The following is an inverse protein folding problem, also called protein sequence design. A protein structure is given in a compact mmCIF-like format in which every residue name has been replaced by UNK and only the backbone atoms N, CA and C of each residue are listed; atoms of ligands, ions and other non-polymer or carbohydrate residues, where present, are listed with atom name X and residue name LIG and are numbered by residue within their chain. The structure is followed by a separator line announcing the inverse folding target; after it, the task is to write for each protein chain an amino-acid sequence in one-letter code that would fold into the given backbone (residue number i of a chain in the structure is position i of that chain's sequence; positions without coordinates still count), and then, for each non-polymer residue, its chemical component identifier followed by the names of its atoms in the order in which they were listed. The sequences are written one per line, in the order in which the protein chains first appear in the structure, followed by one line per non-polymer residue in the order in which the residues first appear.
data_IF_887914839028
#
_entry.id   IF_887914839028
#
_cell.length_a   1.000
_cell.length_b   1.000
_cell.length_c   1.000
_cell.angle_alpha   90.00
_cell.angle_beta   90.00
_cell.angle_gamma   90.00
#
_symmetry.space_group_name_H-M   'P 1'
#
loop_
_entity.id
_entity.type
_entity.pdbx_description
1 polymer ?
#
# COMPACT_ATOMS: atom_id res chain seq x y z
N UNK A 1 -16.12 4.54 -10.25
CA UNK A 1 -15.39 4.44 -11.82
C UNK A 1 -15.46 5.56 -12.11
N UNK A 2 -14.45 5.48 -13.16
CA UNK A 2 -13.74 6.86 -13.90
C UNK A 2 -14.06 6.61 -15.32
N UNK A 3 -14.81 7.74 -15.77
CA UNK A 3 -15.01 7.75 -17.26
C UNK A 3 -14.25 8.29 -18.13
N UNK A 4 -13.46 7.78 -19.46
CA UNK A 4 -12.72 8.82 -19.96
C UNK A 4 -12.95 8.43 -21.42
N UNK A 5 -13.23 9.71 -22.55
CA UNK A 5 -14.25 9.63 -24.24
C UNK A 5 -14.82 8.50 -24.14
N UNK A 6 -15.99 8.34 -23.05
CA UNK A 6 -16.97 6.94 -23.13
C UNK A 6 -16.67 5.85 -22.63
N UNK A 7 -15.16 5.06 -22.63
CA UNK A 7 -15.01 4.19 -22.09
C UNK A 7 -14.98 4.23 -20.88
N UNK A 8 -15.17 2.89 -19.97
CA UNK A 8 -15.15 2.53 -18.95
C UNK A 8 -13.75 2.05 -19.00
N UNK A 9 -13.15 3.12 -17.32
CA UNK A 9 -12.34 2.39 -16.83
C UNK A 9 -12.27 1.89 -15.10
N UNK A 10 -11.21 0.96 -14.70
CA UNK A 10 -11.42 0.92 -13.59
C UNK A 10 -10.29 0.79 -13.00
N UNK A 11 -10.22 2.22 -11.89
CA UNK A 11 -8.92 2.21 -11.12
C UNK A 11 -9.17 1.07 -9.60
N UNK A 12 -8.25 0.55 -9.18
CA UNK A 12 -7.94 -0.67 -7.96
C UNK A 12 -6.27 -0.38 -7.37
N UNK A 13 -6.71 -0.48 -6.27
CA UNK A 13 -5.12 -0.66 -5.46
C UNK A 13 -5.14 -1.79 -4.43
N UNK A 14 -3.68 -2.31 -4.24
CA UNK A 14 -3.31 -3.29 -3.58
C UNK A 14 -3.83 -3.42 -2.04
N UNK A 15 -3.72 -2.06 -1.88
CA UNK A 15 -3.52 -1.86 -0.28
C UNK A 15 -5.47 -1.22 -0.26
N UNK A 16 -5.68 -0.92 0.83
CA UNK A 16 -6.85 0.35 1.36
C UNK A 16 -6.56 1.67 1.51
N UNK A 17 -5.29 1.73 1.84
CA UNK A 17 -4.91 2.75 2.07
C UNK A 17 -4.43 3.57 0.82
N UNK A 18 -3.72 2.87 -0.07
CA UNK A 18 -3.82 3.25 -1.77
C UNK A 18 -4.81 3.29 -2.28
N UNK A 19 -5.97 3.15 -2.03
CA UNK A 19 -7.17 2.85 -3.02
C UNK A 19 -7.87 4.31 -2.37
N UNK A 20 -7.54 4.95 -1.86
CA UNK A 20 -8.10 6.06 -0.97
C UNK A 20 -7.32 7.40 -1.61
N UNK A 21 -6.07 7.13 -2.64
CA UNK A 21 -5.50 7.86 -3.01
C UNK A 21 -6.48 8.47 -4.70
N UNK A 22 -7.14 7.27 -5.32
CA UNK A 22 -7.99 6.81 -5.96
C UNK A 22 -9.01 7.29 -6.14
N UNK A 23 -9.20 8.56 -7.10
CA UNK A 23 -10.66 9.39 -6.88
C UNK A 23 -11.80 7.76 -7.39
N UNK A 24 -12.49 7.34 -6.68
CA UNK A 24 -13.59 6.77 -6.24
C UNK A 24 -12.96 5.11 -6.48
N UNK A 25 -11.57 5.20 -6.03
CA UNK A 25 -10.86 4.17 -5.41
C UNK A 25 -11.29 2.90 -4.59
N UNK A 26 -11.01 1.68 -5.01
CA UNK A 26 -11.70 0.23 -4.34
C UNK A 26 -10.02 -0.49 -4.22
N UNK A 27 -10.41 -0.98 -3.52
CA UNK A 27 -9.59 -2.37 -3.30
C UNK A 27 -9.45 -3.46 -4.18
N UNK A 28 -8.55 -3.78 -4.96
CA UNK A 28 -8.60 -4.70 -5.95
C UNK A 28 -9.32 -5.96 -5.41
N UNK A 29 -9.43 -6.91 -4.39
CA UNK A 29 -9.87 -7.78 -3.62
C UNK A 29 -11.48 -7.44 -3.58
N UNK A 30 -11.78 -6.28 -3.26
CA UNK A 30 -13.14 -5.49 -3.14
C UNK A 30 -13.48 -5.53 -4.81
N UNK A 31 -12.91 -5.34 -5.06
CA UNK A 31 -14.03 -4.68 -6.77
C UNK A 31 -13.99 -5.99 -7.28
N UNK A 32 -12.60 -7.40 -7.70
CA UNK A 32 -13.01 -8.25 -8.31
C UNK A 32 -13.48 -9.59 -7.72
N UNK A 33 -13.81 -9.81 -6.19
CA UNK A 33 -13.93 -10.32 -5.41
C UNK A 33 -13.14 -11.42 -5.28
N UNK A 34 -11.97 -11.09 -5.07
CA UNK A 34 -10.23 -11.97 -4.97
C UNK A 34 -10.36 -12.74 -3.95
N UNK A 35 -10.22 -13.91 -3.57
CA UNK A 35 -10.44 -14.90 -2.55
C UNK A 35 -9.32 -14.61 -1.78
N UNK A 36 -9.21 -14.51 -0.03
CA UNK A 36 -8.17 -14.05 0.67
C UNK A 36 -7.04 -14.88 0.44
N UNK A 37 -7.34 -16.37 0.40
CA UNK A 37 -6.49 -17.45 0.40
C UNK A 37 -5.95 -17.16 -1.48
N UNK A 38 -5.37 -17.15 -2.05
CA UNK A 38 -5.19 -17.04 -3.11
C UNK A 38 -4.23 -18.43 -3.56
N UNK A 39 -4.57 -19.28 -3.94
CA UNK A 39 -3.78 -20.46 -4.65
C UNK A 39 -3.83 -20.31 -6.46
N UNK A 40 -2.97 -21.18 -7.40
CA UNK A 40 -2.45 -21.17 -8.60
C UNK A 40 -3.86 -21.43 -9.30
N UNK A 41 -5.09 -22.32 -8.64
CA UNK A 41 -6.09 -22.51 -9.16
C UNK A 41 -7.23 -21.55 -8.56
N UNK A 42 -7.08 -20.35 -7.74
CA UNK A 42 -8.35 -19.31 -6.93
C UNK A 42 -8.94 -18.77 -8.02
N UNK A 43 -10.22 -19.01 -8.47
CA UNK A 43 -10.96 -18.00 -9.23
C UNK A 43 -11.82 -17.14 -8.28
N UNK A 44 -12.29 -16.02 -8.97
CA UNK A 44 -13.12 -14.55 -8.76
C UNK A 44 -14.97 -15.22 -8.56
N UNK A 45 -15.32 -15.34 -7.78
CA UNK A 45 -16.88 -15.80 -7.82
C UNK A 45 -17.25 -14.66 -7.72
N UNK A 46 -17.38 -14.07 -9.10
CA UNK A 46 -18.28 -12.91 -9.67
C UNK A 46 -19.35 -13.73 -10.52
N UNK A 47 -20.55 -13.36 -10.18
CA UNK A 47 -21.95 -13.78 -10.73
C UNK A 47 -22.12 -13.55 -12.14
N UNK A 48 -21.97 -14.45 -13.39
CA UNK A 48 -22.30 -13.98 -15.05
C UNK A 48 -22.99 -12.86 -15.10
N UNK A 49 -24.67 -12.57 -14.37
CA UNK A 49 -25.71 -12.24 -14.82
C UNK A 49 -25.62 -10.99 -13.77
N UNK A 50 -25.01 -10.89 -13.18
CA UNK A 50 -24.66 -9.94 -12.03
C UNK A 50 -24.05 -8.11 -12.81
N UNK A 51 -24.58 -7.28 -12.23
CA UNK A 51 -23.77 -5.86 -12.64
C UNK A 51 -22.44 -5.41 -12.96
N UNK A 52 -21.65 -6.32 -11.82
CA UNK A 52 -20.34 -6.60 -11.90
C UNK A 52 -19.89 -6.91 -12.93
N UNK A 53 -20.33 -8.20 -13.37
CA UNK A 53 -19.87 -8.94 -14.83
C UNK A 53 -20.50 -8.00 -15.85
N UNK A 54 -21.33 -7.43 -16.19
CA UNK A 54 -21.90 -6.43 -16.98
C UNK A 54 -20.79 -5.43 -17.34
N UNK A 55 -20.08 -4.88 -16.03
CA UNK A 55 -19.14 -3.72 -16.21
C UNK A 55 -17.69 -4.10 -16.54
N UNK A 56 -17.49 -5.34 -16.10
CA UNK A 56 -16.18 -5.80 -16.38
C UNK A 56 -16.53 -6.65 -18.17
N UNK A 57 -17.41 -7.18 -18.29
CA UNK A 57 -17.28 -7.31 -20.11
C UNK A 57 -17.10 -5.98 -20.85
N UNK A 58 -18.08 -4.94 -20.04
CA UNK A 58 -17.82 -3.43 -21.04
C UNK A 58 -16.35 -2.34 -20.90
N UNK A 59 -15.43 -2.97 -19.53
CA UNK A 59 -14.42 -2.43 -19.41
C UNK A 59 -13.34 -2.85 -20.57
N UNK A 60 -12.14 -1.57 -20.86
CA UNK A 60 -11.42 -1.21 -22.12
C UNK A 60 -10.56 -1.33 -20.98
N UNK A 61 -10.06 -0.67 -19.81
CA UNK A 61 -8.56 -0.50 -18.88
C UNK A 61 -8.65 -0.53 -17.60
N UNK A 62 -8.28 -1.31 -17.17
CA UNK A 62 -7.38 -1.63 -15.90
C UNK A 62 -6.60 -0.76 -15.21
N UNK A 63 -6.50 0.20 -14.20
CA UNK A 63 -5.41 0.32 -13.62
C UNK A 63 -5.37 -0.17 -12.51
N UNK A 64 -4.31 -1.09 -11.94
CA UNK A 64 -3.82 -1.62 -10.56
C UNK A 64 -2.62 -0.73 -10.14
N UNK A 65 -3.03 0.01 -9.07
CA UNK A 65 -1.56 0.94 -8.13
C UNK A 65 -1.52 -0.14 -6.98
N UNK A 66 0.12 0.16 -6.77
CA UNK A 66 0.48 -0.53 -5.74
C UNK A 66 0.50 -2.56 -6.54
N UNK A 67 0.67 -2.24 -7.44
CA UNK A 67 0.55 -4.02 -7.84
C UNK A 67 1.85 -4.89 -7.68
N UNK A 68 3.07 -4.26 -6.92
CA UNK A 68 4.08 -5.00 -6.66
C UNK A 68 3.69 -6.40 -5.35
N UNK A 69 2.82 -5.42 -4.78
CA UNK A 69 2.68 -5.74 -3.42
C UNK A 69 1.59 -7.15 -3.84
N UNK A 70 1.16 -6.67 -4.73
CA UNK A 70 -0.43 -8.57 -4.97
C UNK A 70 0.63 -9.52 -5.51
N UNK A 71 -0.01 -10.47 -4.67
CA UNK A 71 0.41 -12.15 -4.76
C UNK A 71 -0.02 -12.46 -6.28
N UNK A 72 1.12 -12.83 -6.93
CA UNK A 72 0.90 -13.12 -8.61
C UNK A 72 -1.05 -14.11 -8.81
N UNK A 73 -1.28 -14.81 -8.12
CA UNK A 73 -2.29 -15.85 -8.03
C UNK A 73 -3.84 -14.59 -7.90
N UNK A 74 -3.62 -13.84 -6.99
CA UNK A 74 -4.40 -12.85 -7.45
C UNK A 74 -4.98 -12.05 -8.71
N UNK A 75 -3.75 -11.70 -9.09
CA UNK A 75 -3.73 -10.94 -10.61
C UNK A 75 -4.48 -12.24 -11.67
N UNK A 76 -3.38 -13.19 -11.46
CA UNK A 76 -3.83 -14.24 -12.31
C UNK A 76 -5.66 -15.09 -11.96
N UNK A 77 -6.24 -15.04 -11.27
CA UNK A 77 -7.62 -14.95 -10.51
C UNK A 77 -8.12 -13.82 -11.59
N UNK A 78 -8.07 -12.85 -11.34
CA UNK A 78 -8.40 -11.55 -12.62
C UNK A 78 -8.22 -11.93 -13.76
N UNK A 79 -7.30 -12.65 -14.54
CA UNK A 79 -6.89 -12.42 -15.13
C UNK A 79 -8.12 -14.18 -16.01
N UNK A 80 -8.31 -14.93 -15.24
CA UNK A 80 -8.81 -15.81 -15.48
C UNK A 80 -10.41 -15.38 -15.37
N UNK A 81 -10.68 -14.78 -14.41
CA UNK A 81 -12.29 -14.17 -14.49
C UNK A 81 -12.60 -13.43 -15.57
N UNK A 82 -11.69 -12.31 -16.54
CA UNK A 82 -11.91 -11.38 -17.28
C UNK A 82 -11.97 -12.44 -18.61
N UNK A 83 -11.11 -13.21 -18.61
CA UNK A 83 -11.37 -13.82 -20.20
C UNK A 83 -12.45 -15.15 -20.07
N UNK A 84 -12.97 -15.53 -18.41
CA UNK A 84 -14.21 -16.13 -18.93
C UNK A 84 -15.57 -15.74 -18.92
N UNK A 85 -15.57 -14.23 -18.60
CA UNK A 85 -16.64 -13.02 -18.37
C UNK A 85 -16.92 -12.69 -20.18
N UNK A 86 -15.60 -12.96 -20.49
CA UNK A 86 -15.86 -11.92 -21.91
C UNK A 86 -15.43 -13.21 -23.29
N UNK A 87 -15.49 -14.60 -22.75
CA UNK A 87 -15.34 -15.32 -23.76
C UNK A 87 -13.95 -15.70 -24.41
N UNK A 88 -12.76 -14.98 -23.94
CA UNK A 88 -12.01 -14.60 -24.72
C UNK A 88 -10.15 -15.69 -24.25
N UNK A 89 -9.98 -16.01 -24.73
CA UNK A 89 -8.53 -16.43 -24.62
C UNK A 89 -7.33 -15.40 -24.59
N UNK A 90 -7.48 -14.11 -25.26
CA UNK A 90 -6.30 -13.36 -24.82
C UNK A 90 -6.10 -13.09 -23.01
N UNK A 91 -4.94 -12.47 -22.80
CA UNK A 91 -4.53 -12.13 -21.58
C UNK A 91 -5.79 -11.42 -21.04
N UNK A 92 -6.39 -11.13 -19.90
CA UNK A 92 -6.92 -10.46 -19.42
C UNK A 92 -8.35 -10.37 -19.71
N UNK A 93 -9.16 -11.36 -20.90
CA UNK A 93 -10.25 -11.10 -21.66
C UNK A 93 -9.92 -9.82 -22.90
N UNK A 94 -8.39 -9.79 -23.19
CA UNK A 94 -8.07 -8.60 -24.07
C UNK A 94 -8.68 -7.47 -23.49
N UNK A 95 -8.53 -6.91 -22.24
CA UNK A 95 -8.83 -5.67 -21.28
C UNK A 95 -7.54 -5.07 -21.15
N UNK A 96 -7.13 -3.57 -21.63
CA UNK A 96 -5.98 -3.24 -21.70
C UNK A 96 -5.47 -3.58 -19.39
N UNK A 97 -4.69 -3.42 -19.14
CA UNK A 97 -3.73 -4.10 -18.00
C UNK A 97 -2.88 -2.64 -17.89
N UNK A 98 -2.74 -2.01 -16.94
CA UNK A 98 -1.79 -0.87 -16.17
C UNK A 98 -1.27 -1.36 -15.16
N UNK A 99 -0.04 -1.88 -15.04
CA UNK A 99 0.01 -2.07 -13.48
C UNK A 99 1.20 -1.03 -12.62
N UNK A 100 1.00 -0.29 -12.01
CA UNK A 100 1.30 1.01 -11.57
C UNK A 100 1.94 0.41 -10.05
N UNK A 101 3.29 1.03 -9.40
CA UNK A 101 3.77 0.51 -8.64
C UNK A 101 5.45 0.85 -8.36
N UNK A 102 5.76 0.58 -7.69
CA UNK A 102 7.68 0.53 -7.62
C UNK A 102 8.16 -0.84 -7.19
N UNK A 103 8.60 -1.73 -7.79
CA UNK A 103 9.22 -2.51 -7.85
C UNK A 103 10.71 -2.73 -6.22
N UNK A 104 10.59 -1.74 -6.31
CA UNK A 104 11.89 -1.46 -5.32
C UNK A 104 11.18 -1.36 -3.95
N UNK A 105 10.21 -1.77 -3.66
CA UNK A 105 8.94 -1.40 -2.53
C UNK A 105 8.93 -3.08 -2.10
N UNK A 106 7.52 -2.97 -1.43
CA UNK A 106 7.68 -4.22 -0.63
C UNK A 106 7.28 -4.95 -1.67
N UNK A 107 7.53 -6.33 -1.25
CA UNK A 107 7.18 -7.83 -2.22
C UNK A 107 6.20 -8.06 -1.38
N UNK A 108 4.99 -9.32 -2.22
CA UNK A 108 4.02 -9.61 -1.41
C UNK A 108 3.98 -10.42 -0.08
N UNK A 109 3.19 -10.03 0.62
CA UNK A 109 3.02 -10.59 1.70
C UNK A 109 2.34 -12.34 1.49
N UNK A 110 3.97 -13.39 1.78
CA UNK A 110 3.44 -14.62 2.31
C UNK A 110 3.92 -15.16 3.61
N UNK A 111 2.37 -15.22 3.96
CA UNK A 111 2.77 -15.80 5.77
C UNK A 111 3.60 -16.94 5.75
N UNK A 112 4.58 -16.90 6.75
CA UNK A 112 5.52 -17.88 7.21
C UNK A 112 6.03 -18.44 6.00
N UNK A 113 6.65 -17.57 4.88
CA UNK A 113 7.06 -18.38 3.17
C UNK A 113 8.51 -17.80 3.36
N UNK A 114 9.05 -18.61 2.73
CA UNK A 114 11.11 -18.54 2.80
C UNK A 114 10.87 -17.66 1.48
N UNK A 115 12.14 -16.81 1.51
CA UNK A 115 12.61 -15.31 0.39
C UNK A 115 12.36 -16.54 -0.85
N UNK A 116 12.18 -17.44 -1.77
CA UNK A 116 12.01 -17.92 -2.56
C UNK A 116 10.99 -17.63 -2.63
N UNK A 117 9.43 -18.37 -1.97
CA UNK A 117 8.28 -18.29 -1.75
C UNK A 117 7.85 -16.96 -2.19
N UNK A 118 8.46 -15.99 -1.42
CA UNK A 118 8.00 -14.69 -2.00
C UNK A 118 8.31 -14.46 -3.58
N UNK A 119 9.49 -15.21 -3.38
CA UNK A 119 9.72 -13.98 -4.94
C UNK A 119 8.74 -14.77 -5.62
N UNK A 120 8.80 -16.30 -6.08
CA UNK A 120 7.70 -16.86 -6.69
C UNK A 120 6.98 -16.12 -6.53
N UNK A 121 6.05 -15.66 -5.52
CA UNK A 121 4.93 -15.54 -5.17
C UNK A 121 4.75 -13.71 -6.11
N UNK A 122 5.89 -13.24 -5.89
CA UNK A 122 5.82 -12.04 -7.21
C UNK A 122 5.09 -11.68 -8.08
N UNK A 123 4.49 -10.34 -9.10
CA UNK A 123 3.62 -10.46 -10.13
C UNK A 123 4.93 -10.71 -11.21
N UNK A 124 6.38 -10.23 -11.06
CA UNK A 124 7.16 -10.22 -12.23
C UNK A 124 7.77 -11.98 -12.68
N UNK A 125 6.86 -12.88 -12.04
CA UNK A 125 6.52 -14.57 -11.93
C UNK A 125 5.14 -15.12 -12.69
N UNK A 126 4.78 -14.26 -12.77
CA UNK A 126 2.87 -14.15 -13.43
C UNK A 126 3.32 -15.21 -14.93
N UNK A 127 2.50 -15.79 -15.38
CA UNK A 127 2.76 -16.16 -17.28
C UNK A 127 2.42 -15.24 -17.62
N UNK A 128 1.71 -14.31 -17.71
CA UNK A 128 1.44 -12.93 -18.77
C UNK A 128 2.67 -11.88 -18.73
N UNK A 129 3.46 -11.99 -17.69
CA UNK A 129 4.73 -11.18 -17.32
C UNK A 129 5.39 -11.32 -18.69
N UNK A 130 6.03 -11.79 -19.16
CA UNK A 130 6.98 -12.08 -20.25
C UNK A 130 5.79 -11.25 -21.92
N UNK A 131 5.03 -10.84 -21.65
CA UNK A 131 3.85 -9.93 -22.86
C UNK A 131 3.71 -8.43 -21.89
N UNK A 132 4.42 -8.01 -20.84
CA UNK A 132 4.41 -6.76 -20.36
C UNK A 132 5.28 -5.95 -20.69
N UNK A 133 4.91 -4.98 -21.46
CA UNK A 133 5.58 -3.61 -21.30
C UNK A 133 6.27 -2.89 -20.15
N UNK A 134 7.36 -3.10 -19.79
CA UNK A 134 8.05 -1.58 -18.76
C UNK A 134 7.99 -0.46 -19.39
N UNK A 135 7.23 0.65 -18.66
CA UNK A 135 7.45 2.51 -18.74
C UNK A 135 8.39 2.49 -17.27
N UNK A 136 9.02 3.54 -17.69
CA UNK A 136 9.58 3.94 -16.28
C UNK A 136 9.64 4.99 -16.24
N UNK A 137 9.35 5.62 -15.21
CA UNK A 137 8.98 7.18 -14.75
C UNK A 137 10.25 7.45 -14.53
N UNK A 138 11.20 8.64 -14.96
CA UNK A 138 12.78 9.10 -14.23
C UNK A 138 12.30 10.10 -13.75
N UNK A 139 11.22 10.94 -14.03
CA UNK A 139 10.55 12.54 -13.36
C UNK A 139 10.80 12.14 -11.69
N UNK A 140 11.16 13.15 -10.72
CA UNK A 140 10.48 12.74 -9.26
C UNK A 140 9.69 14.21 -9.13
N UNK A 141 8.53 14.31 -9.21
CA UNK A 141 7.53 15.40 -9.60
C UNK A 141 7.06 16.02 -7.67
N UNK A 142 7.40 14.85 -7.24
CA UNK A 142 7.91 15.57 -5.64
C UNK A 142 8.98 16.38 -4.96
N UNK A 143 10.07 16.21 -5.69
CA UNK A 143 11.27 16.73 -5.48
C UNK A 143 10.34 18.58 -6.08
N UNK A 144 10.34 18.37 -7.66
CA UNK A 144 10.16 19.43 -8.02
C UNK A 144 8.94 20.56 -7.60
N UNK A 145 7.85 19.79 -7.21
CA UNK A 145 6.81 20.22 -6.10
C UNK A 145 7.23 21.56 -5.46
N UNK A 146 8.35 20.82 -4.43
CA UNK A 146 8.58 21.82 -3.33
C UNK A 146 9.95 22.61 -3.54
N UNK A 147 10.26 22.45 -4.82
CA UNK A 147 11.75 23.22 -5.48
C UNK A 147 11.74 25.06 -4.90
N UNK A 148 10.57 25.69 -5.43
CA UNK A 148 10.25 26.45 -4.92
C UNK A 148 10.25 27.56 -3.58
N UNK A 149 9.90 26.20 -2.37
CA UNK A 149 9.98 26.97 -1.26
C UNK A 149 11.13 26.57 -0.34
N UNK A 150 11.88 26.05 -1.29
CA UNK A 150 13.13 25.44 -0.59
C UNK A 150 14.61 26.82 -0.82
N UNK A 151 15.24 26.71 0.16
CA UNK A 151 16.67 27.20 -0.30
C UNK A 151 17.37 26.57 -0.89
N UNK A 152 18.41 27.05 -1.44
CA UNK A 152 19.60 26.08 -2.54
C UNK A 152 20.52 25.04 -1.23
N UNK A 153 20.35 25.36 -0.42
CA UNK A 153 20.98 24.33 0.67
C UNK A 153 19.75 23.10 1.33
N UNK A 154 18.70 23.45 1.12
CA UNK A 154 17.55 22.62 1.45
C UNK A 154 17.73 21.74 -0.05
N UNK A 155 17.22 22.09 -0.76
CA UNK A 155 17.21 21.85 -2.47
C UNK A 155 18.71 21.00 -2.51
N UNK A 156 20.08 21.39 -2.20
CA UNK A 156 20.86 20.15 -2.42
C UNK A 156 20.84 19.21 -1.47
N UNK A 157 20.12 19.15 0.22
CA UNK A 157 20.26 17.86 0.70
C UNK A 157 19.12 17.29 0.39
N UNK A 158 18.32 17.56 -0.24
CA UNK A 158 16.83 17.10 -0.77
C UNK A 158 17.58 15.87 -2.14
N UNK A 159 18.02 16.22 -2.68
CA UNK A 159 18.72 15.94 -3.78
C UNK A 159 19.63 14.83 -3.70
N UNK A 160 20.66 14.72 -2.41
CA UNK A 160 21.22 14.20 -2.10
C UNK A 160 20.65 13.21 -1.38
N UNK A 161 19.62 12.94 -0.57
CA UNK A 161 19.01 12.24 0.22
C UNK A 161 18.09 11.46 -0.95
N UNK A 162 17.68 11.88 -2.15
CA UNK A 162 16.46 11.21 -2.82
C UNK A 162 18.15 9.81 -3.99
N UNK A 163 19.09 10.96 -4.12
CA UNK A 163 19.96 10.02 -4.76
C UNK A 163 20.58 8.78 -3.73
N UNK A 164 20.49 8.84 -2.68
CA UNK A 164 20.94 7.83 -1.62
C UNK A 164 19.94 6.74 -1.66
N UNK A 165 18.56 7.56 -1.31
CA UNK A 165 17.40 6.69 -1.04
C UNK A 165 16.91 6.05 -3.16
N UNK A 166 17.63 6.19 -4.08
CA UNK A 166 17.78 5.28 -5.12
C UNK A 166 18.75 3.80 -4.81
N UNK A 167 20.08 4.57 -4.35
CA UNK A 167 20.80 3.38 -4.36
C UNK A 167 19.81 2.52 -3.21
N UNK A 168 19.84 3.08 -2.10
CA UNK A 168 18.87 2.04 -1.35
C UNK A 168 17.75 0.80 -2.17
N UNK A 169 16.98 1.14 -2.53
CA UNK A 169 16.08 0.87 -3.25
C UNK A 169 16.79 0.08 -4.76
N UNK A 170 17.62 -0.16 -5.23
CA UNK A 170 18.41 -0.69 -6.19
C UNK A 170 19.78 -1.43 -5.62
N UNK A 171 19.32 -2.01 -4.32
CA UNK A 171 20.62 -2.72 -3.27
C UNK A 171 21.74 -2.28 -3.39
N UNK A 172 22.11 -1.21 -3.43
CA UNK A 172 23.61 -0.60 -3.88
C UNK A 172 23.84 0.23 -2.81
N UNK A 173 23.35 0.79 -1.54
CA UNK A 173 23.51 1.66 -1.21
C UNK A 173 24.48 1.06 0.21
N UNK A 174 25.80 1.73 0.23
CA UNK A 174 26.66 1.00 1.51
C UNK A 174 26.10 -0.04 2.52
N UNK A 175 26.55 -1.38 1.69
CA UNK A 175 26.57 -2.36 2.22
C UNK A 175 27.59 -2.29 3.81
N UNK A 176 26.87 -2.49 4.77
CA UNK A 176 27.60 -3.12 5.95
C UNK A 176 28.03 -4.19 5.78
N UNK A 177 28.90 -4.85 6.34
CA UNK A 177 29.63 -6.53 6.74
C UNK A 177 28.24 -7.41 6.59
N UNK A 178 27.24 -7.08 7.16
CA UNK A 178 26.29 -7.84 7.71
C UNK A 178 24.65 -7.72 6.68
N UNK A 179 24.68 -7.05 5.56
CA UNK A 179 23.79 -7.17 4.54
C UNK A 179 22.45 -5.93 4.91
N UNK A 180 23.04 -4.96 6.02
CA UNK A 180 22.51 -3.49 6.55
C UNK A 180 22.71 -2.31 5.79
N UNK A 181 22.13 -1.48 5.52
CA UNK A 181 21.71 -0.66 4.85
C UNK A 181 22.47 0.50 6.46
N UNK A 182 23.57 1.33 5.99
CA UNK A 182 24.04 2.18 6.92
C UNK A 182 23.17 3.73 6.86
N UNK A 183 22.64 4.15 7.73
CA UNK A 183 21.73 5.13 7.35
C UNK A 183 22.59 6.63 7.55
N UNK A 184 22.78 7.40 6.75
CA UNK A 184 23.50 9.05 7.16
C UNK A 184 23.26 9.35 8.55
N UNK A 185 24.09 9.95 8.94
CA UNK A 185 24.42 10.48 10.57
C UNK A 185 23.20 11.59 10.56
N UNK A 186 22.85 12.25 9.57
CA UNK A 186 21.67 13.50 9.58
C UNK A 186 20.22 12.71 9.53
N UNK A 187 19.80 11.38 9.10
CA UNK A 187 19.30 10.99 9.46
C UNK A 187 18.49 10.32 10.90
N UNK A 188 19.77 9.95 11.61
CA UNK A 188 19.83 9.58 13.00
C UNK A 188 19.63 10.93 14.30
N UNK A 189 18.57 10.49 15.38
CA UNK A 189 18.91 11.07 16.51
C UNK A 189 20.14 11.03 17.11
N UNK A 190 20.63 12.67 17.95
CA UNK A 190 21.68 12.63 18.46
C UNK A 190 21.82 11.19 19.95
N UNK A 191 23.51 10.92 19.78
CA UNK A 191 23.63 9.61 20.63
C UNK A 191 22.86 10.41 22.03
N UNK A 192 22.32 9.47 22.88
CA UNK A 192 21.31 9.87 23.89
C UNK A 192 19.59 9.59 23.71
N UNK A 193 19.75 10.02 22.95
CA UNK A 193 18.43 10.23 22.25
C UNK A 193 17.29 9.65 21.36
N UNK A 194 18.20 8.61 21.02
CA UNK A 194 17.54 7.48 20.57
C UNK A 194 16.93 6.11 21.11
N UNK A 195 15.69 6.87 21.63
CA UNK A 195 14.80 6.02 22.31
C UNK A 195 13.44 6.12 21.66
N UNK A 196 12.37 5.24 22.44
CA UNK A 196 10.90 5.54 22.06
C UNK A 196 10.51 7.07 22.20
N UNK A 197 11.04 7.55 23.28
CA UNK A 197 10.66 9.11 24.28
C UNK A 197 11.74 9.65 23.13
N UNK A 198 12.40 9.79 22.97
CA UNK A 198 13.24 10.91 22.14
C UNK A 198 12.64 10.68 21.04
N UNK A 199 12.30 9.85 20.53
CA UNK A 199 11.66 9.96 18.74
C UNK A 199 10.11 10.82 19.17
N UNK A 200 9.86 10.13 19.93
CA UNK A 200 8.27 11.04 20.09
C UNK A 200 8.60 11.97 20.47
N UNK A 201 9.57 13.04 21.50
CA UNK A 201 9.70 14.16 21.13
C UNK A 201 9.91 15.21 20.03
N UNK A 202 11.21 14.24 19.11
CA UNK A 202 11.02 14.89 18.04
C UNK A 202 10.17 14.81 17.23
N UNK A 203 9.52 13.95 17.06
CA UNK A 203 8.49 14.08 16.08
C UNK A 203 7.37 14.84 16.49
N UNK A 204 7.03 15.35 17.78
CA UNK A 204 5.89 15.54 17.94
C UNK A 204 6.04 16.49 19.15
N UNK A 205 7.10 17.55 18.88
CA UNK A 205 7.47 18.72 19.17
C UNK A 205 6.20 19.50 20.40
N UNK A 206 6.01 19.44 21.63
CA UNK A 206 4.87 20.48 22.53
C UNK A 206 3.90 19.40 22.90
N UNK A 207 3.79 18.15 22.53
CA UNK A 207 3.01 16.85 22.80
C UNK A 207 2.31 17.06 24.22
N UNK A 208 3.45 17.33 25.12
CA UNK A 208 3.01 17.68 26.50
C UNK A 208 2.40 19.10 26.93
N UNK A 209 2.80 20.01 25.80
CA UNK A 209 2.11 21.24 26.26
C UNK A 209 1.12 22.12 25.58
N UNK A 210 0.77 21.03 24.15
CA UNK A 210 -0.42 21.57 23.59
C UNK A 210 -1.58 21.14 24.45
N UNK A 211 -2.34 22.07 24.00
CA UNK A 211 -4.23 22.39 24.46
C UNK A 211 -4.82 21.48 24.00
N UNK A 212 -4.88 19.80 24.75
CA UNK A 212 -5.74 18.83 24.08
C UNK A 212 -7.05 18.96 24.36
N UNK A 213 -7.48 19.81 24.49
CA UNK A 213 -8.87 20.11 24.66
C UNK A 213 -9.20 21.41 23.08
N UNK A 214 -8.16 21.50 22.75
CA UNK A 214 -8.65 22.11 21.36
C UNK A 214 -7.92 20.96 20.06
N UNK A 215 -9.21 21.16 19.01
CA UNK A 215 -9.14 20.28 18.25
C UNK A 215 -8.05 20.71 17.50
N UNK A 216 -8.34 22.14 16.73
CA UNK A 216 -7.42 22.92 16.18
C UNK A 216 -5.54 22.47 16.64
N UNK A 217 -5.28 22.75 17.65
CA UNK A 217 -4.42 22.32 17.64
C UNK A 217 -3.79 21.49 17.59
N UNK A 218 -4.74 20.10 18.45
CA UNK A 218 -4.23 18.41 17.98
C UNK A 218 -4.26 18.70 16.22
N UNK A 219 -4.84 19.12 15.48
CA UNK A 219 -4.69 18.79 14.17
C UNK A 219 -3.38 19.02 13.74
N UNK A 220 -3.24 20.34 14.30
CA UNK A 220 -2.04 21.23 14.07
C UNK A 220 -0.32 19.74 13.85
N UNK A 221 -0.86 19.27 15.47
CA UNK A 221 0.16 18.62 16.13
C UNK A 221 0.45 17.54 15.15
N UNK A 222 -0.52 16.79 14.66
CA UNK A 222 -0.34 15.21 13.99
C UNK A 222 -0.81 15.12 12.77
N UNK A 223 -1.21 16.40 12.26
CA UNK A 223 -1.59 16.26 10.22
C UNK A 223 -0.40 16.29 9.71
N UNK A 224 0.63 16.39 10.20
CA UNK A 224 2.04 16.72 9.69
C UNK A 224 3.16 15.78 9.44
N UNK A 225 2.93 14.59 10.36
CA UNK A 225 4.18 13.83 11.09
C UNK A 225 3.77 12.96 11.84
N UNK A 226 4.55 11.00 11.36
CA UNK A 226 3.71 10.16 11.63
C UNK A 226 5.07 9.70 12.13
N UNK A 227 4.97 8.48 13.05
CA UNK A 227 6.57 7.32 13.37
C UNK A 227 6.08 5.99 12.75
N UNK A 228 6.60 5.72 12.12
CA UNK A 228 6.15 4.27 11.29
C UNK A 228 7.11 3.53 12.40
N UNK A 229 7.11 2.32 12.18
CA UNK A 229 7.91 1.11 12.37
C UNK A 229 7.76 -0.16 12.30
N UNK A 230 8.86 -0.88 11.93
CA UNK A 230 8.57 -2.41 10.76
C UNK A 230 7.56 -3.24 11.34
N UNK A 231 7.48 -3.32 13.10
CA UNK A 231 6.38 -4.07 13.34
C UNK A 231 5.11 -4.00 14.27
N UNK A 232 3.72 -4.21 13.97
CA UNK A 232 3.26 -3.64 14.90
C UNK A 232 2.81 -3.95 16.20
N UNK A 233 3.63 -4.80 16.73
CA UNK A 233 4.05 -4.59 18.39
C UNK A 233 4.07 -3.21 18.61
N UNK A 234 5.31 -2.87 17.61
CA UNK A 234 5.93 -1.52 18.14
C UNK A 234 5.49 -0.25 17.77
N UNK A 235 4.23 -0.43 16.86
CA UNK A 235 3.68 0.52 16.43
C UNK A 235 2.13 0.86 17.76
N UNK A 236 1.74 -0.46 18.33
CA UNK A 236 0.95 -0.35 19.26
C UNK A 236 1.79 0.04 20.73
N UNK A 237 3.27 -0.29 20.98
CA UNK A 237 3.70 0.54 22.07
C UNK A 237 4.07 1.55 21.99
N UNK A 238 3.77 2.52 20.91
CA UNK A 238 4.53 3.93 20.71
C UNK A 238 2.99 4.63 20.60
N UNK A 239 2.22 3.64 20.11
CA UNK A 239 1.03 4.67 20.19
C UNK A 239 0.04 4.64 21.99
N UNK A 240 0.17 3.32 22.32
CA UNK A 240 -0.12 3.42 24.01
C UNK A 240 0.74 4.46 24.50
N UNK A 241 2.03 4.58 24.70
CA UNK A 241 2.53 6.18 25.16
C UNK A 241 2.41 7.15 24.98
N UNK A 242 1.71 7.49 23.24
CA UNK A 242 0.96 8.71 22.90
C UNK A 242 -0.22 9.05 23.43
N UNK A 243 -1.17 8.19 23.50
CA UNK A 243 -2.19 8.01 24.47
C UNK A 243 -2.07 7.95 25.74
N UNK A 244 -1.15 7.62 26.87
CA UNK A 244 -1.17 7.99 27.98
C UNK A 244 -0.87 9.60 28.19
N UNK A 245 -0.27 10.24 27.31
CA UNK A 245 0.02 11.62 27.42
C UNK A 245 -1.46 12.54 27.84
N UNK A 246 -2.59 11.95 27.01
CA UNK A 246 -3.76 12.97 27.34
C UNK A 246 -4.53 12.34 28.58
N UNK A 247 -4.83 13.47 29.33
CA UNK A 247 -5.40 13.31 30.28
C UNK A 247 -6.83 12.98 30.44
N UNK A 248 -7.55 12.72 29.23
CA UNK A 248 -9.18 12.33 29.08
C UNK A 248 -9.71 10.87 29.36
N UNK A 249 -11.00 10.88 29.86
CA UNK A 249 -11.31 9.35 29.98
C UNK A 249 -11.02 8.24 29.14
N UNK A 250 -10.71 7.19 29.29
CA UNK A 250 -10.56 5.66 28.26
C UNK A 250 -11.64 5.61 28.57
N UNK A 251 -11.95 5.70 27.02
CA UNK A 251 -13.19 4.59 25.94
C UNK A 251 -13.00 3.48 25.71
N UNK A 252 -13.17 2.05 26.09
CA UNK A 252 -12.80 0.51 25.90
C UNK A 252 -13.57 0.35 24.69
N UNK A 253 -13.24 -0.24 23.55
CA UNK A 253 -14.47 -0.91 22.81
C UNK A 253 -13.67 -2.00 22.30
N UNK A 254 -14.02 -3.08 22.96
CA UNK A 254 -14.33 -4.30 22.47
C UNK A 254 -14.69 -5.24 21.38
N UNK A 255 -14.19 -6.03 20.54
CA UNK A 255 -14.57 -6.54 19.61
C UNK A 255 -15.08 -7.74 20.08
N UNK A 256 -16.25 -8.59 19.75
CA UNK A 256 -16.91 -9.42 19.49
C UNK A 256 -16.56 -10.38 18.09
N UNK A 257 -15.76 -11.37 18.89
CA UNK A 257 -15.68 -12.37 17.61
C UNK A 257 -16.37 -14.11 17.72
N UNK A 258 -16.70 -14.31 16.49
CA UNK A 258 -18.08 -15.63 16.14
C UNK A 258 -17.02 -16.64 15.16
N UNK A 259 -17.32 -17.70 15.85
CA UNK A 259 -16.68 -18.35 15.01
C UNK A 259 -17.66 -18.94 14.02
N UNK A 260 -17.24 -18.75 12.89
CA UNK A 260 -17.86 -19.30 11.25
C UNK A 260 -17.29 -20.81 11.51
N UNK A 261 -18.29 -21.29 11.45
CA UNK A 261 -18.37 -23.10 10.91
C UNK A 261 -18.01 -22.87 9.18
N UNK A 262 -16.78 -23.72 9.05
CA UNK A 262 -16.74 -24.37 7.54
C UNK A 262 -17.72 -24.45 6.43
N UNK A 263 -18.63 -23.77 5.97
CA UNK A 263 -19.70 -24.05 4.78
C UNK A 263 -20.99 -22.93 5.03
N UNK A 264 -20.50 -21.98 5.37
CA UNK A 264 -21.27 -20.73 4.98
C UNK A 264 -20.60 -19.12 4.24
N UNK A 265 -20.03 -19.78 2.99
CA UNK A 265 -19.65 -18.38 2.35
C UNK A 265 -21.04 -18.01 1.77
N UNK A 266 -21.51 -16.91 2.91
CA UNK A 266 -22.83 -16.25 2.25
C UNK A 266 -23.11 -15.36 3.60
N UNK A 267 -22.16 -14.39 3.66
CA UNK A 267 -22.26 -13.04 4.50
C UNK A 267 -22.75 -12.35 3.75
N UNK A 268 -24.60 -11.94 4.08
CA UNK A 268 -25.25 -11.11 3.55
C UNK A 268 -24.38 -9.77 4.27
N UNK A 269 -23.83 -8.64 3.92
CA UNK A 269 -23.63 -7.70 4.70
C UNK A 269 -24.86 -6.65 4.65
N UNK A 270 -25.37 -6.74 5.66
CA UNK A 270 -26.56 -5.72 6.28
C UNK A 270 -25.92 -4.34 6.31
N UNK A 271 -25.86 -3.46 5.93
CA UNK A 271 -25.78 -2.00 5.74
C UNK A 271 -26.95 -1.44 6.90
N UNK A 272 -25.81 -1.24 8.50
CA UNK A 272 -27.00 0.03 9.13
C UNK A 272 -26.70 1.48 8.58
#
# INVERSE_FOLDING_TARGET
MTYSRGDQAIAVASSGVAALLLKGGHTAHSTFRIPLDTLPTSTCPVDRESDLALMLRTTKLIIWDEAPMAHRFAVEAVDRLLRDLREAEEHFGGVTMIFAGDFRQCLPVVPKGTPGQIVDASLIKADFWRDVRVLRLTENMRLSSNADAMDEAQLARTRDFTEWLLTVGDGTANMHPYDKIALPDYLLLPDGQRTAEGLINFVYPGLRTVNKESLEDLIQLFSRQAILAPHNARVDRINAKLLEEFNGDYIEYRSADEVVEAGETGVEWRRN
#
